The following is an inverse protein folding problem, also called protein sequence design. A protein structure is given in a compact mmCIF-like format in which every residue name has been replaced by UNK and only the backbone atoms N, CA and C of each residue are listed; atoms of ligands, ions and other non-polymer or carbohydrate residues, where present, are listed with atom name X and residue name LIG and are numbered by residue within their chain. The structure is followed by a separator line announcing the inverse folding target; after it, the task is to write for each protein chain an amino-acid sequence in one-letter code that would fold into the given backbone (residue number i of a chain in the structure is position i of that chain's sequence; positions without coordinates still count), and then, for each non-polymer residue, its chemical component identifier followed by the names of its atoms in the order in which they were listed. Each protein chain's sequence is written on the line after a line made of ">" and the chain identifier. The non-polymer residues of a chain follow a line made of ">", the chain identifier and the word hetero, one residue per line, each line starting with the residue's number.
data_IF_823233950315
#
_entry.id   IF_823233950315
#
_cell.length_a   1.000
_cell.length_b   1.000
_cell.length_c   1.000
_cell.angle_alpha   90.00
_cell.angle_beta   90.00
_cell.angle_gamma   90.00
#
_symmetry.space_group_name_H-M   'P 1'
#
loop_
_entity.id
_entity.type
_entity.pdbx_description
1 polymer ?
#
# COMPACT_ATOMS: atom_id res chain seq x y z
N UNK A 1 -12.51 -0.65 -27.21
CA UNK A 1 -12.76 -1.72 -26.50
C UNK A 1 -13.80 -2.06 -26.02
N UNK A 2 -14.69 -3.49 -25.43
CA UNK A 2 -15.66 -3.52 -24.78
C UNK A 2 -15.11 -3.13 -23.25
N UNK A 3 -15.85 -2.96 -22.15
CA UNK A 3 -15.57 -2.74 -20.70
C UNK A 3 -15.29 -3.88 -20.36
N UNK A 4 -15.97 -5.18 -20.45
CA UNK A 4 -15.30 -6.05 -19.77
C UNK A 4 -13.65 -6.75 -20.31
N UNK A 5 -13.22 -6.09 -21.23
CA UNK A 5 -12.04 -6.40 -21.54
C UNK A 5 -11.08 -5.10 -20.50
N UNK A 6 -11.04 -4.78 -19.89
CA UNK A 6 -10.35 -3.44 -18.83
C UNK A 6 -10.08 -4.56 -17.65
N UNK A 7 -10.67 -5.02 -17.20
CA UNK A 7 -10.73 -5.64 -15.91
C UNK A 7 -9.11 -6.93 -16.19
N UNK A 8 -9.54 -7.93 -17.15
CA UNK A 8 -8.05 -8.71 -17.73
C UNK A 8 -6.57 -7.98 -18.09
N UNK A 9 -6.96 -6.63 -18.77
CA UNK A 9 -6.06 -6.01 -18.70
C UNK A 9 -5.45 -4.81 -18.18
N UNK A 10 -5.98 -4.84 -16.85
CA UNK A 10 -5.28 -3.98 -16.00
C UNK A 10 -4.86 -5.07 -14.98
N UNK A 11 -5.25 -6.56 -14.87
CA UNK A 11 -4.75 -7.15 -14.25
C UNK A 11 -2.89 -7.99 -14.96
N UNK A 12 -3.61 -8.20 -15.90
CA UNK A 12 -2.14 -8.46 -16.68
C UNK A 12 -0.99 -7.34 -16.89
N UNK A 13 -1.63 -5.84 -16.79
CA UNK A 13 -0.25 -4.99 -17.01
C UNK A 13 -0.21 -4.47 -15.42
N UNK A 14 -0.42 -5.29 -14.60
CA UNK A 14 -0.31 -5.27 -13.47
C UNK A 14 1.21 -5.94 -12.90
N UNK A 15 0.70 -7.27 -13.27
CA UNK A 15 1.45 -8.81 -13.18
C UNK A 15 3.05 -8.17 -14.23
N UNK A 16 2.93 -7.64 -15.31
CA UNK A 16 4.11 -7.22 -16.06
C UNK A 16 5.05 -5.72 -15.48
N UNK A 17 4.31 -5.15 -14.70
CA UNK A 17 4.68 -4.16 -14.21
C UNK A 17 5.87 -4.88 -13.09
N UNK A 18 4.96 -5.52 -12.26
CA UNK A 18 5.53 -6.40 -10.88
C UNK A 18 6.38 -7.34 -11.25
N UNK A 19 6.85 -7.89 -12.46
CA UNK A 19 7.95 -8.63 -13.13
C UNK A 19 9.13 -7.47 -13.30
N UNK A 20 8.75 -6.68 -13.55
CA UNK A 20 9.94 -5.75 -13.80
C UNK A 20 10.99 -5.30 -12.43
N UNK A 21 10.06 -5.74 -11.08
CA UNK A 21 10.23 -5.55 -9.50
C UNK A 21 10.14 -3.84 -9.11
N UNK A 22 9.27 -3.27 -9.92
CA UNK A 22 8.84 -2.19 -9.29
C UNK A 22 8.25 -1.95 -7.86
N UNK A 23 8.39 -1.45 -6.88
CA UNK A 23 7.50 -1.49 -5.63
C UNK A 23 6.00 -1.99 -6.17
N UNK A 24 5.39 -2.17 -5.18
CA UNK A 24 3.92 -3.06 -5.50
C UNK A 24 3.23 -1.48 -5.37
N UNK A 25 3.13 -0.89 -4.28
CA UNK A 25 2.18 0.45 -4.01
C UNK A 25 2.38 1.24 -5.31
N UNK A 26 3.91 1.91 -5.83
CA UNK A 26 3.48 2.68 -6.83
C UNK A 26 2.99 1.69 -8.24
N UNK A 27 3.17 0.77 -8.38
CA UNK A 27 3.02 -0.50 -9.69
C UNK A 27 1.31 -0.19 -9.78
N UNK A 28 0.20 -0.77 -8.51
CA UNK A 28 -0.87 0.02 -8.54
C UNK A 28 -1.15 1.06 -8.56
N UNK A 29 -0.77 2.10 -8.05
CA UNK A 29 -1.12 3.30 -8.05
C UNK A 29 -1.43 3.89 -9.39
N UNK A 30 0.28 3.97 -10.48
CA UNK A 30 0.18 3.94 -11.30
C UNK A 30 -0.36 3.44 -12.63
N UNK A 31 -0.90 2.35 -12.49
CA UNK A 31 -1.45 1.45 -13.08
C UNK A 31 -3.16 1.48 -12.83
N UNK A 32 -3.59 1.99 -11.97
CA UNK A 32 -5.25 2.32 -11.75
C UNK A 32 -5.31 3.98 -11.77
N UNK A 33 -4.47 4.61 -11.90
CA UNK A 33 -4.13 5.85 -12.61
C UNK A 33 -4.89 6.11 -13.62
N UNK A 34 -3.56 5.24 -14.73
CA UNK A 34 -3.34 5.10 -16.04
C UNK A 34 -4.94 5.17 -17.01
N UNK A 35 -5.45 3.50 -16.00
CA UNK A 35 -6.47 3.04 -16.98
C UNK A 35 -7.49 3.97 -16.31
N UNK A 36 -7.72 4.61 -15.11
CA UNK A 36 -9.25 5.28 -14.88
C UNK A 36 -9.20 6.65 -15.97
N UNK A 37 -7.95 7.29 -15.89
CA UNK A 37 -7.22 8.30 -17.17
C UNK A 37 -8.26 7.56 -18.60
N UNK A 38 -7.77 6.49 -18.92
CA UNK A 38 -8.06 6.81 -20.09
C UNK A 38 -9.31 5.99 -20.12
N UNK A 39 -10.11 5.31 -19.50
CA UNK A 39 -11.37 5.32 -18.73
C UNK A 39 -12.39 6.13 -18.87
N UNK A 40 -11.72 7.35 -18.75
CA UNK A 40 -12.33 8.78 -18.70
C UNK A 40 -12.32 9.43 -20.55
N UNK A 41 -11.04 9.14 -21.11
CA UNK A 41 -11.30 9.37 -22.19
C UNK A 41 -11.97 8.57 -23.23
N UNK A 42 -12.39 7.41 -23.14
CA UNK A 42 -13.47 6.43 -23.86
C UNK A 42 -14.64 6.35 -23.49
N UNK A 43 -14.85 7.78 -22.37
CA UNK A 43 -16.00 8.16 -22.07
C UNK A 43 -16.52 7.00 -21.30
N UNK A 44 -16.23 5.95 -20.50
CA UNK A 44 -16.73 5.55 -19.32
C UNK A 44 -16.97 5.82 -17.84
N UNK A 45 -15.97 6.39 -17.73
CA UNK A 45 -16.32 7.49 -16.28
C UNK A 45 -16.39 8.42 -16.81
N UNK A 46 -16.86 9.45 -15.55
CA UNK A 46 -16.63 10.73 -15.81
C UNK A 46 -15.78 11.19 -15.11
N UNK A 47 -15.36 12.41 -15.17
CA UNK A 47 -13.89 13.39 -14.19
C UNK A 47 -14.37 13.51 -13.07
N UNK A 48 -15.84 13.62 -12.70
CA UNK A 48 -15.91 13.43 -11.20
C UNK A 48 -15.32 11.82 -10.88
N UNK A 49 -15.39 11.09 -11.47
CA UNK A 49 -14.55 9.76 -11.00
C UNK A 49 -13.48 9.86 -9.99
N UNK A 50 -12.75 10.38 -10.76
CA UNK A 50 -10.94 11.25 -9.98
C UNK A 50 -11.66 11.31 -8.23
N UNK A 51 -12.81 12.61 -8.45
CA UNK A 51 -12.97 13.32 -6.90
C UNK A 51 -13.00 12.14 -5.76
N UNK A 52 -12.97 10.77 -5.94
CA UNK A 52 -13.62 9.71 -5.16
C UNK A 52 -11.74 9.37 -4.65
N UNK A 53 -10.75 10.01 -5.44
CA UNK A 53 -9.54 9.34 -4.92
C UNK A 53 -9.37 10.16 -3.51
N UNK A 54 -9.37 11.36 -3.42
CA UNK A 54 -8.57 12.00 -2.22
C UNK A 54 -9.59 11.60 -0.70
N UNK A 55 -11.26 11.52 -1.08
CA UNK A 55 -11.43 10.41 0.05
C UNK A 55 -11.31 9.03 0.38
N UNK A 56 -11.03 8.26 -0.26
CA UNK A 56 -10.57 7.30 0.37
C UNK A 56 -8.84 7.54 0.61
N UNK A 57 -8.38 7.75 0.19
CA UNK A 57 -7.09 7.96 0.80
C UNK A 57 -6.68 8.62 2.18
N UNK A 58 -8.02 9.75 2.25
CA UNK A 58 -8.12 9.83 3.62
C UNK A 58 -8.66 8.84 4.32
N UNK A 59 -9.80 8.26 3.60
CA UNK A 59 -10.37 6.95 4.66
C UNK A 59 -9.12 6.07 5.17
N UNK A 60 -8.44 6.02 4.22
CA UNK A 60 -7.02 4.97 4.57
C UNK A 60 -6.20 5.32 5.86
N UNK A 61 -5.79 6.57 5.22
CA UNK A 61 -5.09 7.63 6.91
C UNK A 61 -5.74 7.37 8.04
N UNK A 62 -6.77 7.81 8.04
CA UNK A 62 -8.13 7.37 9.52
C UNK A 62 -8.00 5.87 10.06
N UNK A 63 -7.29 4.74 9.18
CA UNK A 63 -7.14 3.79 9.59
C UNK A 63 -6.46 3.48 10.95
N UNK A 64 -7.20 3.19 12.21
CA UNK A 64 -6.73 3.35 13.28
C UNK A 64 -5.28 1.75 13.70
N UNK A 65 -5.00 1.35 12.49
CA UNK A 65 -4.15 -0.14 12.52
C UNK A 65 -2.94 0.84 12.28
N UNK A 66 -2.99 2.12 11.15
CA UNK A 66 -1.78 2.79 11.00
C UNK A 66 -0.84 3.19 12.23
N UNK A 67 -1.67 3.03 13.15
CA UNK A 67 -0.96 4.26 14.04
C UNK A 67 -0.29 2.71 15.23
N UNK A 68 -0.43 1.54 15.12
CA UNK A 68 0.01 0.49 15.33
C UNK A 68 1.95 1.11 14.73
N UNK A 69 2.10 1.42 13.59
CA UNK A 69 3.49 1.60 12.68
C UNK A 69 4.32 2.85 13.90
N UNK A 70 3.74 3.99 14.25
CA UNK A 70 4.78 4.72 15.22
C UNK A 70 4.72 4.07 17.00
N UNK A 71 3.79 3.64 17.17
CA UNK A 71 3.55 2.28 18.55
C UNK A 71 4.51 1.80 18.59
N UNK A 72 5.20 1.00 17.39
CA UNK A 72 5.73 0.08 17.61
C UNK A 72 6.77 0.56 17.38
N UNK A 73 7.04 1.07 16.81
CA UNK A 73 8.96 2.57 16.58
C UNK A 73 8.87 3.04 18.00
N UNK A 74 8.11 3.43 18.20
CA UNK A 74 7.68 3.59 19.91
C UNK A 74 8.57 2.83 21.13
N UNK A 75 7.67 1.58 20.84
CA UNK A 75 7.79 0.95 22.07
C UNK A 75 9.70 0.18 21.56
N UNK A 76 9.85 0.12 20.10
CA UNK A 76 11.15 -0.52 19.69
C UNK A 76 12.34 0.84 20.59
N UNK A 77 12.26 1.44 20.10
CA UNK A 77 12.99 2.70 20.79
C UNK A 77 13.22 2.94 22.33
N UNK A 78 11.95 2.55 23.13
CA UNK A 78 12.09 2.14 24.97
C UNK A 78 13.04 1.31 24.82
N UNK A 79 12.42 0.55 23.99
CA UNK A 79 13.22 -1.47 24.35
C UNK A 79 14.63 -1.39 24.44
N UNK A 80 14.76 -0.70 23.44
CA UNK A 80 16.39 0.04 23.00
C UNK A 80 16.94 0.64 23.80
N UNK A 81 16.60 1.70 24.35
CA UNK A 81 17.07 3.12 25.16
C UNK A 81 17.03 2.16 27.18
N UNK A 82 16.40 1.36 27.17
CA UNK A 82 16.05 0.63 28.61
C UNK A 82 17.16 -0.43 28.73
N UNK A 83 17.54 -1.60 27.81
CA UNK A 83 18.62 -2.34 27.57
C UNK A 83 17.72 -3.68 28.15
N UNK A 84 16.76 -3.38 28.44
CA UNK A 84 15.82 -4.68 28.17
C UNK A 84 15.72 -5.39 27.30
N UNK A 85 15.98 -4.76 26.02
CA UNK A 85 16.15 -5.30 24.62
C UNK A 85 17.01 -6.89 24.95
N UNK A 86 18.26 -6.31 25.42
CA UNK A 86 19.93 -7.01 25.55
C UNK A 86 19.24 -8.10 26.25
N UNK A 87 18.89 -7.64 27.60
CA UNK A 87 18.59 -8.74 28.58
C UNK A 87 17.26 -9.56 28.61
N UNK A 88 16.93 -9.36 27.55
CA UNK A 88 15.43 -10.34 27.38
C UNK A 88 16.50 -11.69 26.18
N UNK A 89 16.93 -10.76 25.23
CA UNK A 89 18.00 -11.31 23.80
C UNK A 89 18.95 -12.25 24.92
N UNK A 90 19.44 -12.28 26.02
CA UNK A 90 20.44 -13.05 26.83
C UNK A 90 19.92 -14.51 27.24
N UNK A 91 18.61 -13.64 28.17
CA UNK A 91 17.83 -14.64 29.19
C UNK A 91 17.23 -15.66 28.09
N UNK A 92 17.00 -15.02 26.78
CA UNK A 92 16.39 -15.94 26.11
C UNK A 92 17.37 -17.35 25.17
N UNK A 93 18.37 -16.47 24.96
CA UNK A 93 20.01 -16.97 24.30
C UNK A 93 20.06 -18.45 25.67
N UNK A 94 20.22 -18.73 27.25
CA UNK A 94 20.55 -19.28 27.91
C UNK A 94 19.45 -20.50 27.72
N UNK A 95 18.13 -19.76 27.30
CA UNK A 95 16.86 -21.16 28.26
C UNK A 95 16.91 -22.20 26.37
N UNK A 96 17.85 -22.39 25.58
CA UNK A 96 18.05 -23.01 24.49
C UNK A 96 19.95 -23.68 24.60
#
# INVERSE_FOLDING_TARGET
>A
MSMESFAPLMFLGLILIMLIGFPVAFSLAALGLAFGLFAIEIGYFSASFLQALPYRIFGIMSNDLLLAIPFFTFMGVILERSGLAEDLLDGTGQLF
#
